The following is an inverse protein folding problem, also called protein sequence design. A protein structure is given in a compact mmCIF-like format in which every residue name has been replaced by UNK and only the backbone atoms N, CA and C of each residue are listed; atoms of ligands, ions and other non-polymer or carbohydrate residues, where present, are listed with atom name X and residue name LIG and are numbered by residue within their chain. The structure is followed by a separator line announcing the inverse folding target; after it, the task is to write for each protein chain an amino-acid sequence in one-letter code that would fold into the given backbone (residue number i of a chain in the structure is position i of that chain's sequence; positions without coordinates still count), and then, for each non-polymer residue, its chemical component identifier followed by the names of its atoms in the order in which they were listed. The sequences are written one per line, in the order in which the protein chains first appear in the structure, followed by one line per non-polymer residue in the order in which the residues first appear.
data_IF_161198967244
#
_entry.id   IF_161198967244
#
_cell.length_a   1.000
_cell.length_b   1.000
_cell.length_c   1.000
_cell.angle_alpha   90.00
_cell.angle_beta   90.00
_cell.angle_gamma   90.00
#
_symmetry.space_group_name_H-M   'P 1'
#
loop_
_entity.id
_entity.type
_entity.pdbx_description
1 polymer ?
#
# COMPACT_ATOMS: atom_id res chain seq x y z
N UNK A 1 -5.89 5.78 -6.72
CA UNK A 1 -7.50 5.39 -6.62
C UNK A 1 -8.28 6.23 -7.30
N UNK A 2 -9.19 5.92 -7.55
CA UNK A 2 -9.83 6.70 -8.33
C UNK A 2 -11.59 7.46 -8.17
N UNK A 3 -11.79 8.37 -8.45
CA UNK A 3 -13.32 8.82 -8.00
C UNK A 3 -13.54 9.23 -6.14
N UNK A 4 -14.71 9.70 -6.21
CA UNK A 4 -14.70 10.40 -5.12
C UNK A 4 -15.42 8.49 -3.83
N UNK A 5 -14.76 8.95 -2.81
CA UNK A 5 -14.77 7.53 -1.81
C UNK A 5 -16.33 7.28 -1.94
N UNK A 6 -17.25 6.35 -1.82
CA UNK A 6 -18.35 5.97 -1.28
C UNK A 6 -18.05 5.37 0.39
N UNK A 7 -18.88 6.57 0.96
CA UNK A 7 -19.03 6.40 2.28
C UNK A 7 -20.15 5.32 2.47
N UNK A 8 -21.19 4.70 1.81
CA UNK A 8 -22.53 4.23 1.92
C UNK A 8 -22.03 2.51 2.03
N UNK A 9 -20.58 2.07 2.31
CA UNK A 9 -20.39 0.54 2.07
C UNK A 9 -20.09 0.46 3.88
N UNK A 10 -21.08 -0.59 4.12
CA UNK A 10 -20.60 -1.63 5.63
C UNK A 10 -19.24 -2.03 5.68
N UNK A 11 -18.49 -1.91 6.18
CA UNK A 11 -16.84 -2.05 6.20
C UNK A 11 -16.23 -2.13 7.54
N UNK A 12 -15.53 -2.99 7.58
CA UNK A 12 -14.14 -2.58 9.18
C UNK A 12 -13.51 -1.60 8.96
N UNK A 13 -12.85 -1.30 7.72
CA UNK A 13 -11.74 -0.54 7.01
C UNK A 13 -12.00 -0.11 5.56
N UNK A 14 -11.78 1.59 5.39
CA UNK A 14 -11.38 2.06 4.03
C UNK A 14 -9.52 2.16 3.70
N UNK A 15 -9.34 1.77 2.57
CA UNK A 15 -8.33 2.39 2.14
C UNK A 15 -8.37 3.26 0.95
N UNK A 16 -7.68 4.67 1.24
CA UNK A 16 -8.10 5.55 0.79
C UNK A 16 -7.03 6.23 0.34
N UNK A 17 -6.85 7.43 -0.61
CA UNK A 17 -5.98 8.09 -1.46
C UNK A 17 -5.87 9.62 -0.31
N UNK A 18 -4.52 9.75 0.37
CA UNK A 18 -4.17 10.50 0.88
C UNK A 18 -3.88 12.36 0.74
N UNK A 19 -4.01 12.06 -0.89
CA UNK A 19 -3.94 13.58 -1.41
C UNK A 19 -5.43 13.70 -2.16
N UNK A 20 -6.40 12.74 -2.63
CA UNK A 20 -7.89 13.12 -2.94
C UNK A 20 -8.62 13.29 -1.61
N UNK A 21 -8.24 12.76 -0.35
CA UNK A 21 -9.44 12.81 0.56
C UNK A 21 -9.17 14.09 1.53
N UNK A 22 -9.93 14.36 2.17
CA UNK A 22 -9.52 15.81 3.32
C UNK A 22 -10.12 15.09 4.91
N UNK A 23 -9.28 15.78 5.65
CA UNK A 23 -9.72 15.30 7.11
C UNK A 23 -11.48 15.26 7.20
N UNK A 24 -12.25 15.98 6.84
CA UNK A 24 -13.71 15.63 7.11
C UNK A 24 -14.48 14.36 6.35
N UNK A 25 -13.66 13.91 4.97
CA UNK A 25 -14.14 12.38 4.95
C UNK A 25 -13.47 11.49 5.86
N UNK A 26 -12.25 11.58 6.17
CA UNK A 26 -11.61 10.39 7.11
C UNK A 26 -12.64 10.82 8.30
N UNK A 27 -12.92 11.81 9.19
CA UNK A 27 -13.98 12.21 10.16
C UNK A 27 -15.05 11.31 10.38
N UNK A 28 -15.71 11.63 8.79
CA UNK A 28 -16.87 11.21 8.69
C UNK A 28 -16.82 9.21 8.95
N UNK A 29 -15.84 8.82 8.33
CA UNK A 29 -15.83 7.58 8.22
C UNK A 29 -15.49 6.93 9.75
N UNK A 30 -14.67 7.87 10.75
CA UNK A 30 -14.93 7.44 12.05
C UNK A 30 -16.20 7.47 12.48
N UNK A 31 -16.66 8.55 12.32
CA UNK A 31 -18.46 8.67 12.93
C UNK A 31 -19.33 7.44 12.80
N UNK A 32 -19.01 6.66 11.56
CA UNK A 32 -19.55 5.53 11.25
C UNK A 32 -18.62 4.40 11.63
N UNK A 33 -17.73 4.10 12.75
CA UNK A 33 -16.86 3.61 13.12
C UNK A 33 -16.08 3.05 12.61
N UNK A 34 -15.60 3.10 10.93
CA UNK A 34 -14.30 2.73 9.98
C UNK A 34 -13.45 3.32 10.87
N UNK A 35 -12.61 2.34 10.39
CA UNK A 35 -10.59 2.37 10.30
C UNK A 35 -10.93 3.09 8.81
N UNK A 36 -9.55 3.82 8.89
CA UNK A 36 -9.17 4.61 7.54
C UNK A 36 -7.54 4.35 7.68
N UNK A 37 -7.44 3.68 6.35
CA UNK A 37 -6.19 3.44 5.74
C UNK A 37 -5.45 4.54 5.06
N UNK A 38 -4.62 5.39 4.95
CA UNK A 38 -3.93 6.32 4.08
C UNK A 38 -3.44 5.54 3.19
N UNK A 39 -3.45 5.89 1.67
CA UNK A 39 -2.45 5.14 0.52
C UNK A 39 -1.58 5.87 0.30
N UNK A 40 0.04 5.89 0.48
CA UNK A 40 0.95 6.57 0.05
C UNK A 40 1.82 5.67 -1.28
N UNK A 41 2.02 6.35 -2.64
CA UNK A 41 3.00 5.92 -2.91
C UNK A 41 4.52 6.34 -2.70
N UNK A 42 5.06 5.04 -2.24
CA UNK A 42 6.71 5.15 -1.49
C UNK A 42 8.10 4.91 -2.59
N UNK A 43 7.25 4.37 -3.28
CA UNK A 43 8.17 3.49 -4.19
C UNK A 43 8.47 4.05 -6.07
N UNK A 44 7.56 5.12 -5.85
CA UNK A 44 7.47 6.20 -7.49
C UNK A 44 7.18 7.36 -6.83
N UNK A 45 7.57 8.03 -8.39
CA UNK A 45 7.00 9.78 -8.25
C UNK A 45 5.96 9.49 -9.43
N UNK A 46 4.97 10.18 -9.09
CA UNK A 46 3.28 10.46 -9.60
C UNK A 46 3.78 12.05 -9.92
N UNK A 47 3.51 12.31 -11.04
CA UNK A 47 3.49 13.87 -11.82
C UNK A 47 2.23 14.46 -11.59
N UNK A 48 1.45 13.90 -11.00
CA UNK A 48 -0.09 14.81 -11.00
C UNK A 48 -0.07 14.93 -9.37
N UNK A 49 0.81 14.75 -8.64
CA UNK A 49 1.13 14.43 -7.13
C UNK A 49 1.49 16.70 -6.74
N UNK A 50 0.23 17.04 -5.77
CA UNK A 50 0.55 18.13 -5.64
C UNK A 50 2.49 18.70 -5.00
N UNK A 51 3.11 17.64 -4.35
CA UNK A 51 4.37 17.60 -4.08
C UNK A 51 5.25 16.96 -4.76
N UNK A 52 4.75 16.91 -6.26
CA UNK A 52 5.88 16.55 -7.51
C UNK A 52 6.56 17.31 -7.66
N UNK A 53 7.16 18.94 -7.61
CA UNK A 53 7.66 19.44 -7.82
C UNK A 53 9.29 19.22 -7.02
N UNK A 54 8.82 18.73 -5.33
CA UNK A 54 9.79 18.28 -4.54
C UNK A 54 10.76 17.33 -4.52
N UNK A 55 10.86 16.13 -5.80
CA UNK A 55 11.57 15.27 -6.18
C UNK A 55 12.36 15.90 -7.02
N UNK A 56 14.22 15.99 -6.60
CA UNK A 56 14.75 15.83 -7.71
C UNK A 56 14.76 14.96 -9.13
N UNK A 57 15.27 15.32 -10.06
CA UNK A 57 15.76 14.40 -11.22
C UNK A 57 16.91 12.93 -10.99
N UNK A 58 17.24 13.61 -9.94
CA UNK A 58 18.64 12.72 -9.41
C UNK A 58 17.50 11.12 -9.04
N UNK A 59 16.48 11.40 -8.25
CA UNK A 59 15.70 10.29 -7.66
C UNK A 59 14.92 9.63 -8.89
N UNK A 60 14.80 9.86 -9.99
CA UNK A 60 13.70 9.59 -10.81
C UNK A 60 14.53 8.33 -11.63
N UNK A 61 13.91 7.52 -11.69
CA UNK A 61 14.07 6.50 -12.79
C UNK A 61 13.05 6.46 -13.89
N UNK A 62 13.31 4.81 -14.21
CA UNK A 62 12.38 4.51 -15.95
C UNK A 62 10.74 4.65 -15.25
N UNK A 63 10.06 5.03 -16.34
CA UNK A 63 8.76 4.79 -16.42
C UNK A 63 8.15 3.95 -15.89
N UNK A 64 6.92 3.72 -14.81
CA UNK A 64 6.63 2.12 -14.42
C UNK A 64 5.10 2.05 -15.51
N UNK A 65 5.86 0.33 -16.07
CA UNK A 65 4.56 0.27 -17.22
C UNK A 65 3.46 -0.10 -16.87
N UNK A 66 2.91 0.92 -17.75
CA UNK A 66 0.87 0.71 -17.63
C UNK A 66 0.34 1.95 -17.09
N UNK A 67 1.30 2.52 -16.33
CA UNK A 67 1.19 3.54 -15.44
C UNK A 67 1.69 5.34 -16.03
N UNK A 68 0.70 6.02 -16.69
CA UNK A 68 1.26 6.84 -17.65
C UNK A 68 1.53 8.34 -16.05
N UNK A 69 2.83 8.66 -16.71
CA UNK A 69 3.38 10.24 -15.78
C UNK A 69 3.88 9.58 -14.14
N UNK A 70 4.15 8.11 -13.99
CA UNK A 70 4.98 7.87 -13.06
C UNK A 70 6.58 7.03 -13.12
N UNK A 71 7.22 7.15 -12.16
CA UNK A 71 8.39 6.68 -12.37
C UNK A 71 9.52 6.23 -11.37
N UNK A 72 9.60 5.10 -11.61
CA UNK A 72 10.43 4.61 -10.30
C UNK A 72 11.24 5.31 -9.21
N UNK A 73 11.55 5.47 -8.05
CA UNK A 73 12.37 6.52 -6.93
C UNK A 73 13.54 5.32 -6.88
N UNK A 74 14.74 6.06 -6.75
CA UNK A 74 15.79 5.77 -6.01
C UNK A 74 16.07 5.86 -4.73
N UNK A 75 15.14 4.95 -3.72
CA UNK A 75 15.02 4.56 -2.61
C UNK A 75 16.34 4.44 -1.84
N UNK A 76 17.92 3.96 -2.29
CA UNK A 76 19.13 4.46 -2.06
C UNK A 76 19.51 6.10 -1.29
N UNK A 77 18.70 6.92 -2.58
CA UNK A 77 18.93 8.56 -1.87
C UNK A 77 18.36 8.65 -0.99
N UNK A 78 18.10 8.14 0.44
CA UNK A 78 16.76 7.87 1.48
C UNK A 78 17.00 9.52 2.03
N UNK A 79 18.62 9.73 1.92
CA UNK A 79 17.92 11.10 2.59
C UNK A 79 17.73 12.31 2.10
N UNK A 80 17.46 12.73 0.47
CA UNK A 80 16.17 13.24 -0.22
C UNK A 80 14.87 12.30 -0.02
N UNK A 81 14.47 11.26 -0.23
CA UNK A 81 13.22 11.04 -0.17
C UNK A 81 12.97 10.70 1.62
N UNK A 82 13.64 10.70 2.21
CA UNK A 82 12.99 10.65 3.53
C UNK A 82 12.13 12.04 4.14
N UNK A 83 12.72 13.43 3.98
CA UNK A 83 12.00 14.73 4.30
C UNK A 83 10.27 14.52 3.43
N UNK A 84 10.48 14.39 1.98
CA UNK A 84 9.18 13.93 1.45
C UNK A 84 8.26 13.02 1.90
N UNK A 85 8.57 11.80 2.28
CA UNK A 85 7.99 10.47 2.59
C UNK A 85 7.43 10.99 4.06
N UNK A 86 7.91 11.55 4.93
CA UNK A 86 7.83 11.66 6.57
C UNK A 86 7.02 12.64 6.35
N UNK A 87 6.54 13.95 5.94
CA UNK A 87 5.80 15.33 5.21
C UNK A 87 4.41 14.21 4.71
N UNK A 88 4.46 13.26 3.82
CA UNK A 88 3.35 12.25 3.79
C UNK A 88 2.71 11.92 4.60
N UNK A 89 3.47 10.97 5.63
CA UNK A 89 3.01 10.49 6.65
C UNK A 89 2.51 10.94 7.70
N UNK A 90 2.89 12.31 7.98
CA UNK A 90 2.77 13.65 9.08
C UNK A 90 1.00 13.85 8.21
N UNK A 91 0.85 14.36 7.18
CA UNK A 91 -0.24 14.97 6.23
C UNK A 91 -0.87 13.55 6.50
N UNK A 92 -0.60 11.92 6.54
CA UNK A 92 -1.81 11.20 7.02
C UNK A 92 -2.35 11.16 8.63
N UNK A 93 -0.99 11.46 9.63
CA UNK A 93 -1.77 11.23 10.48
C UNK A 93 -2.49 12.79 11.26
N UNK A 94 -2.00 13.75 10.27
CA UNK A 94 -2.69 15.12 10.89
C UNK A 94 -4.34 15.36 10.25
N UNK A 95 -4.84 14.53 8.93
CA UNK A 95 -6.24 13.86 8.69
C UNK A 95 -6.76 13.10 9.58
N UNK A 96 -6.07 12.24 10.64
CA UNK A 96 -6.48 11.57 11.47
C UNK A 96 -6.64 9.77 11.16
N UNK A 97 -5.81 9.36 9.94
CA UNK A 97 -5.87 8.53 9.30
C UNK A 97 -5.54 7.12 10.80
N UNK A 98 -6.07 5.98 10.80
CA UNK A 98 -5.61 5.07 11.40
C UNK A 98 -3.94 4.14 11.34
N UNK A 99 -4.03 4.29 10.22
CA UNK A 99 -2.93 3.82 9.25
C UNK A 99 -2.41 4.12 8.03
N UNK A 100 -1.06 3.60 7.50
CA UNK A 100 -1.21 3.64 6.11
C UNK A 100 -0.33 2.57 5.68
N UNK A 101 -1.02 2.58 4.00
CA UNK A 101 -0.28 1.48 3.05
C UNK A 101 0.76 2.02 1.95
N UNK A 102 1.63 1.39 1.87
CA UNK A 102 3.01 1.79 1.26
C UNK A 102 2.84 1.44 -0.18
N UNK A 103 2.72 2.13 -1.38
CA UNK A 103 2.23 1.53 -2.83
C UNK A 103 3.96 1.29 -3.30
N UNK A 104 4.36 0.50 -4.17
CA UNK A 104 5.14 0.42 -5.34
C UNK A 104 6.53 -0.09 -4.35
N UNK A 105 6.48 -0.45 -3.11
CA UNK A 105 8.10 -1.03 -2.01
C UNK A 105 8.53 -1.96 -2.51
N UNK A 106 8.71 -2.83 -3.85
CA UNK A 106 8.94 -3.84 -4.34
C UNK A 106 10.06 -3.79 -5.50
N UNK A 107 10.33 -2.23 -5.27
CA UNK A 107 11.05 -2.02 -6.73
C UNK A 107 12.53 -2.49 -7.04
N UNK A 108 13.33 -3.16 -6.05
CA UNK A 108 14.29 -4.43 -6.77
C UNK A 108 14.13 -5.72 -7.16
N UNK A 109 13.02 -5.75 -7.09
CA UNK A 109 12.14 -6.75 -8.38
C UNK A 109 11.86 -6.23 -9.39
N UNK A 110 11.85 -4.90 -10.13
CA UNK A 110 11.48 -4.54 -10.84
C UNK A 110 12.56 -3.27 -11.76
N UNK A 111 12.09 -2.83 -13.16
CA UNK A 111 13.12 -2.25 -14.23
C UNK A 111 13.14 -0.97 -13.63
N UNK A 112 13.80 -0.42 -12.11
CA UNK A 112 13.75 0.75 -12.19
C UNK A 112 14.81 1.78 -12.78
N UNK A 113 15.53 0.81 -13.46
CA UNK A 113 16.70 2.04 -13.91
C UNK A 113 17.57 2.24 -13.17
N UNK A 114 17.31 1.98 -11.93
CA UNK A 114 18.51 1.83 -10.67
C UNK A 114 19.02 0.44 -10.53
N UNK A 115 19.97 0.26 -9.64
CA UNK A 115 20.67 -0.79 -9.58
C UNK A 115 20.31 -1.20 -8.03
N UNK A 116 18.76 -1.29 -7.74
CA UNK A 116 17.88 -1.24 -6.24
C UNK A 116 18.55 -3.19 -5.90
N UNK A 117 18.83 -3.55 -4.56
CA UNK A 117 19.36 -4.38 -4.15
C UNK A 117 18.30 -4.67 -3.04
N UNK A 118 18.54 -6.32 -2.79
CA UNK A 118 17.16 -6.61 -1.68
C UNK A 118 17.30 -6.03 -0.20
N UNK A 119 18.48 -5.70 -0.03
CA UNK A 119 18.95 -5.24 0.91
C UNK A 119 18.63 -3.37 0.99
N UNK A 120 18.68 -3.04 0.25
CA UNK A 120 18.24 -1.40 -0.37
C UNK A 120 16.85 -1.39 -0.10
N UNK A 121 16.21 -2.26 -0.48
CA UNK A 121 14.93 -2.61 -0.49
C UNK A 121 14.33 -2.45 1.05
N UNK A 122 15.10 -3.76 1.49
CA UNK A 122 14.67 -3.95 3.09
C UNK A 122 15.07 -2.75 4.01
N UNK A 123 15.98 -2.16 4.07
CA UNK A 123 16.18 -1.00 4.59
C UNK A 123 15.32 -0.13 4.34
N UNK A 124 14.99 0.60 3.30
CA UNK A 124 13.76 1.77 2.86
C UNK A 124 12.26 1.26 3.55
N UNK A 125 12.05 -0.12 3.27
CA UNK A 125 10.58 -0.36 3.88
C UNK A 125 10.81 -0.51 5.40
N UNK A 126 11.73 -0.81 5.74
CA UNK A 126 11.90 -0.85 6.97
C UNK A 126 12.10 0.11 7.64
N UNK A 127 12.78 1.55 7.51
CA UNK A 127 12.49 3.18 8.18
C UNK A 127 11.35 3.48 7.47
N UNK A 128 10.46 2.89 6.41
CA UNK A 128 8.87 3.59 5.93
C UNK A 128 7.99 2.97 7.18
N UNK A 129 7.83 1.73 8.10
CA UNK A 129 7.14 1.49 8.93
C UNK A 129 7.49 1.84 10.27
N UNK A 130 8.78 1.73 10.49
CA UNK A 130 9.18 3.16 11.66
C UNK A 130 8.71 4.05 11.66
N UNK A 131 8.95 4.74 10.39
CA UNK A 131 8.68 6.56 10.51
C UNK A 131 7.32 6.46 10.93
N UNK A 132 6.40 5.36 10.28
CA UNK A 132 4.77 5.32 9.96
C UNK A 132 4.36 4.77 11.68
N UNK A 133 4.92 3.72 12.30
CA UNK A 133 5.00 3.90 13.83
C UNK A 133 5.25 4.89 15.09
N UNK A 134 6.05 5.98 14.48
CA UNK A 134 7.17 7.05 15.04
C UNK A 134 5.68 8.03 14.72
N UNK A 135 4.86 7.90 14.06
CA UNK A 135 3.93 9.02 13.52
C UNK A 135 2.85 8.59 13.64
N UNK A 136 2.23 7.00 15.28
CA UNK A 136 1.41 6.83 15.59
C UNK A 136 0.38 5.97 14.70
N UNK A 137 0.82 5.63 13.60
CA UNK A 137 0.26 4.66 12.31
C UNK A 137 0.63 3.41 12.59
N UNK A 138 -0.72 2.67 12.14
CA UNK A 138 -0.10 1.76 11.81
C UNK A 138 -0.13 1.23 10.33
N UNK A 139 0.77 0.19 9.98
CA UNK A 139 1.50 0.19 8.56
C UNK A 139 1.06 -1.62 8.00
N UNK A 140 0.83 -1.14 6.48
CA UNK A 140 0.69 -2.31 5.92
C UNK A 140 2.38 -3.03 4.94
N UNK A 141 2.57 -4.04 5.02
CA UNK A 141 3.21 -4.50 3.44
C UNK A 141 2.70 -4.87 2.35
N UNK A 142 3.01 -4.07 1.29
CA UNK A 142 2.17 -4.01 0.26
C UNK A 142 3.46 -5.17 -0.55
N UNK A 143 2.74 -6.15 -1.63
CA UNK A 143 2.85 -6.85 -1.99
C UNK A 143 4.41 -7.27 -1.93
N UNK A 144 5.70 -7.28 -2.05
CA UNK A 144 6.92 -7.61 -1.49
C UNK A 144 7.44 -8.96 -1.01
N UNK A 145 6.60 -10.11 -1.26
CA UNK A 145 6.81 -10.93 -1.54
C UNK A 145 7.99 -11.62 -0.71
N UNK A 146 8.83 -11.59 -1.47
CA UNK A 146 9.96 -12.22 -1.36
C UNK A 146 11.38 -11.61 0.42
N UNK A 147 10.58 -10.71 0.77
CA UNK A 147 10.89 -9.87 2.10
C UNK A 147 10.22 -10.38 3.18
N UNK A 148 9.34 -10.66 3.37
CA UNK A 148 8.09 -10.97 4.39
C UNK A 148 9.08 -11.25 5.58
N UNK A 149 9.94 -12.60 5.34
CA UNK A 149 10.72 -13.17 6.47
C UNK A 149 11.50 -12.09 7.53
N UNK A 150 12.24 -11.20 6.59
CA UNK A 150 12.53 -9.97 7.16
C UNK A 150 11.93 -8.93 7.52
N UNK A 151 10.84 -8.61 7.10
CA UNK A 151 10.35 -7.40 7.26
C UNK A 151 8.76 -7.50 7.99
N UNK A 152 8.34 -8.75 8.26
CA UNK A 152 7.28 -9.29 9.32
C UNK A 152 7.46 -8.40 10.55
N UNK A 153 8.75 -8.48 10.97
CA UNK A 153 8.59 -8.20 12.78
C UNK A 153 8.35 -6.02 12.87
N UNK A 154 8.29 -5.82 11.63
CA UNK A 154 8.35 -4.13 11.21
C UNK A 154 6.73 -3.69 10.96
N UNK A 155 5.86 -4.64 10.01
CA UNK A 155 4.89 -4.25 9.60
C UNK A 155 3.59 -4.79 10.40
N UNK A 156 2.34 -4.22 10.59
CA UNK A 156 1.37 -4.54 11.46
C UNK A 156 0.01 -5.66 10.71
N UNK A 157 0.48 -5.49 9.40
CA UNK A 157 -0.55 -6.04 8.29
C UNK A 157 0.40 -6.59 6.89
N UNK A 158 -0.64 -6.87 5.81
CA UNK A 158 -0.58 -7.12 4.62
C UNK A 158 -1.68 -7.21 3.57
N UNK A 159 -0.80 -6.04 2.74
CA UNK A 159 -1.76 -5.55 1.39
C UNK A 159 -1.13 -6.32 -0.03
N UNK A 160 -1.53 -7.49 -0.54
CA UNK A 160 -1.63 -8.12 -1.70
C UNK A 160 -2.58 -8.04 -2.54
N UNK A 161 -2.01 -8.00 -4.25
CA UNK A 161 -2.50 -8.03 -5.19
C UNK A 161 -2.17 -8.82 -5.75
N UNK A 162 -3.17 -10.28 -6.19
CA UNK A 162 -3.30 -10.70 -6.93
C UNK A 162 -2.36 -12.19 -6.39
N UNK A 163 -2.34 -12.39 -5.53
CA UNK A 163 -1.68 -13.78 -5.22
C UNK A 163 -2.33 -15.19 -5.68
N UNK A 164 -3.59 -14.83 -5.99
CA UNK A 164 -4.10 -16.26 -6.19
C UNK A 164 -4.17 -16.13 -7.61
N UNK A 165 -3.99 -15.30 -8.58
CA UNK A 165 -4.02 -15.17 -10.06
C UNK A 165 -2.29 -15.61 -10.00
N UNK A 166 -1.26 -15.69 -9.50
CA UNK A 166 0.08 -15.79 -9.26
C UNK A 166 0.34 -16.75 -8.80
N UNK A 167 -0.59 -17.49 -7.99
CA UNK A 167 -0.03 -18.56 -7.42
C UNK A 167 0.77 -18.55 -5.77
N UNK A 168 1.09 -17.31 -5.45
CA UNK A 168 1.82 -16.60 -4.67
C UNK A 168 1.49 -16.68 -3.20
N UNK A 169 0.06 -17.36 -3.05
CA UNK A 169 -0.75 -16.76 -1.35
C UNK A 169 -0.16 -17.54 -0.09
N UNK A 170 1.24 -18.30 -0.62
CA UNK A 170 1.38 -19.15 0.28
C UNK A 170 2.85 -18.10 1.30
N UNK A 171 3.55 -17.35 0.27
CA UNK A 171 4.08 -16.45 0.90
C UNK A 171 3.77 -15.41 2.11
N UNK A 172 2.36 -15.09 1.90
CA UNK A 172 1.93 -14.66 3.23
C UNK A 172 1.58 -15.09 4.23
N UNK A 173 1.39 -16.39 3.97
CA UNK A 173 1.32 -17.16 5.68
C UNK A 173 2.02 -16.71 6.51
N UNK A 174 3.32 -16.28 6.89
CA UNK A 174 4.09 -15.63 7.97
C UNK A 174 3.17 -14.88 8.37
N UNK A 175 2.47 -14.04 7.87
CA UNK A 175 1.61 -12.73 8.57
C UNK A 175 0.48 -13.13 9.36
N UNK A 176 -0.23 -14.52 8.45
CA UNK A 176 -1.40 -14.97 9.75
C UNK A 176 -0.99 -15.89 10.52
N UNK A 177 0.09 -16.30 10.43
CA UNK A 177 0.62 -17.27 11.66
C UNK A 177 1.38 -16.77 12.71
N UNK A 178 1.50 -15.00 12.34
CA UNK A 178 2.13 -14.07 13.09
C UNK A 178 0.95 -13.48 13.90
N UNK A 179 -0.49 -14.08 13.65
CA UNK A 179 -1.42 -13.65 14.02
C UNK A 179 -2.13 -11.84 13.38
N UNK A 180 -1.03 -11.89 12.90
CA UNK A 180 -1.30 -10.29 11.35
C UNK A 180 -2.73 -10.34 10.22
N UNK A 181 -3.15 -9.62 10.22
CA UNK A 181 -4.12 -9.49 8.76
C UNK A 181 -3.27 -9.55 7.51
N UNK A 182 -4.07 -10.32 6.84
CA UNK A 182 -3.78 -10.14 5.54
C UNK A 182 -5.18 -9.85 4.34
N UNK A 183 -4.83 -8.57 3.84
CA UNK A 183 -6.06 -7.97 3.17
C UNK A 183 -5.62 -8.67 1.68
N UNK A 184 -6.32 -8.40 0.23
CA UNK A 184 -6.04 -9.28 -0.88
C UNK A 184 -6.76 -8.87 -1.71
N UNK A 185 -6.38 -8.76 -2.72
CA UNK A 185 -7.28 -7.98 -3.82
C UNK A 185 -6.63 -8.53 -5.62
N UNK A 186 -7.85 -9.32 -6.00
CA UNK A 186 -8.33 -10.11 -7.81
C UNK A 186 -8.56 -8.90 -8.11
N UNK A 187 -8.01 -9.30 -9.44
CA UNK A 187 -8.97 -8.00 -10.43
C UNK A 187 -9.33 -8.93 -11.61
N UNK A 188 -8.79 -10.01 -12.03
CA UNK A 188 -9.50 -10.76 -13.18
C UNK A 188 -10.01 -11.85 -12.57
N UNK A 189 -9.80 -12.49 -11.41
CA UNK A 189 -10.43 -13.57 -11.49
C UNK A 189 -12.18 -13.97 -10.98
N UNK A 190 -13.12 -14.21 -11.00
CA UNK A 190 -14.04 -14.88 -10.46
C UNK A 190 -14.02 -14.94 -9.43
N UNK A 191 -14.84 -14.64 -8.51
CA UNK A 191 -14.58 -15.06 -7.07
C UNK A 191 -15.47 -16.76 -6.36
N UNK A 192 -15.33 -16.97 -7.38
CA UNK A 192 -15.76 -18.41 -7.04
C UNK A 192 -14.49 -19.32 -7.25
N UNK A 193 -13.69 -18.76 -8.07
CA UNK A 193 -12.03 -19.31 -8.27
C UNK A 193 -11.42 -19.11 -6.45
N UNK A 194 -11.59 -18.34 -5.81
CA UNK A 194 -10.29 -17.72 -5.12
C UNK A 194 -11.06 -17.76 -3.44
N UNK A 195 -12.55 -17.11 -3.42
CA UNK A 195 -12.83 -16.62 -2.35
C UNK A 195 -13.22 -17.82 -1.23
N UNK A 196 -13.52 -19.04 -1.81
CA UNK A 196 -13.36 -20.42 -0.57
C UNK A 196 -11.59 -20.66 -0.10
N UNK A 197 -10.78 -20.25 -1.39
CA UNK A 197 -9.16 -20.50 -0.27
C UNK A 197 -9.06 -19.65 0.20
N UNK A 198 -8.74 -18.46 -0.14
CA UNK A 198 -8.82 -17.09 0.93
C UNK A 198 -9.29 -17.20 1.95
N UNK A 199 -10.80 -17.54 2.44
CA UNK A 199 -11.29 -17.84 3.64
C UNK A 199 -10.61 -18.83 4.55
N UNK A 200 -10.13 -19.84 3.85
CA UNK A 200 -9.19 -21.07 4.59
C UNK A 200 -8.13 -20.96 5.03
N UNK A 201 -7.78 -19.71 3.70
CA UNK A 201 -6.12 -19.23 4.49
C UNK A 201 -6.61 -18.13 5.33
N UNK A 202 -7.53 -17.82 5.62
CA UNK A 202 -7.72 -16.69 6.87
C UNK A 202 -7.34 -15.16 5.92
N UNK A 203 -7.53 -14.97 4.74
CA UNK A 203 -7.00 -14.09 4.55
C UNK A 203 -8.61 -13.32 3.83
N UNK A 204 -8.64 -12.12 4.26
CA UNK A 204 -9.53 -10.94 3.56
C UNK A 204 -9.38 -10.26 2.56
N UNK A 205 -10.03 -11.14 1.36
CA UNK A 205 -9.90 -10.98 -0.09
C UNK A 205 -10.99 -10.11 -0.41
N UNK A 206 -11.37 -9.45 -1.85
CA UNK A 206 -12.07 -8.63 -2.71
C UNK A 206 -11.96 -9.02 -3.65
N UNK A 207 -13.16 -9.09 -5.07
CA UNK A 207 -12.34 -8.64 -6.13
C UNK A 207 -13.03 -7.01 -6.02
N UNK A 208 -11.91 -6.29 -7.10
CA UNK A 208 -11.92 -4.55 -7.48
C UNK A 208 -11.69 -5.19 -9.03
N UNK A 209 -12.23 -4.19 -9.57
CA UNK A 209 -11.52 -3.14 -11.25
C UNK A 209 -9.89 -2.73 -10.33
N UNK A 210 -9.45 -2.86 -12.08
CA UNK A 210 -8.29 -2.57 -11.36
C UNK A 210 -8.08 -0.80 -11.49
N UNK A 211 -9.17 0.10 -12.03
CA UNK A 211 -9.20 1.44 -11.80
C UNK A 211 -9.09 1.87 -9.91
N UNK A 212 -9.62 0.96 -9.12
CA UNK A 212 -10.02 0.93 -7.70
C UNK A 212 -10.91 1.40 -7.41
N UNK A 213 -12.09 1.94 -8.41
CA UNK A 213 -13.25 2.48 -8.07
C UNK A 213 -14.26 2.29 -6.97
N UNK A 214 -15.45 2.34 -6.55
CA UNK A 214 -16.12 1.81 -5.75
C UNK A 214 -16.48 0.19 -5.66
N UNK A 215 -16.79 0.05 -7.21
CA UNK A 215 -17.23 -1.71 -7.60
C UNK A 215 -16.80 -2.74 -6.24
N UNK A 216 -16.62 -3.56 -6.18
CA UNK A 216 -16.32 -4.80 -5.03
C UNK A 216 -17.18 -5.59 -5.21
N UNK A 217 -16.50 -7.37 -4.48
CA UNK A 217 -17.33 -8.26 -4.21
C UNK A 217 -16.33 -8.70 -3.17
N UNK A 218 -16.81 -8.78 -2.07
CA UNK A 218 -15.76 -9.50 -1.00
C UNK A 218 -16.39 -10.56 -0.61
N UNK A 219 -14.80 -11.81 -0.24
CA UNK A 219 -15.41 -13.45 0.04
C UNK A 219 -15.91 -13.06 1.52
N UNK A 220 -16.03 -12.34 2.10
CA UNK A 220 -16.80 -12.19 4.01
C UNK A 220 -16.61 -10.81 3.98
#
# INVERSE_FOLDING_TARGET
MSGTVDQSYNVVMYDIDMFDNSASVVKSLHKAGRIVICYIDAGTWENWRPDAGQFPNSVKGKPVSGWLGERWLDIRQLSILESIMTARIQLCQSKGFDGVEFDNVDGYTNNTGFPLSYNEQLAYNTWLANTAHSNRLSVALKNDLDQISDLLPYFDWALDEQCFQYSECSKLMPFINAGKAVMEVEYSLNTTNFCLKANSMNFNSMKKHLNLGSYRVACR
#
